data_IF_240076307447
#
_entry.id   IF_240076307447
#
_cell.length_a   1.000
_cell.length_b   1.000
_cell.length_c   1.000
_cell.angle_alpha   90.00
_cell.angle_beta   90.00
_cell.angle_gamma   90.00
#
_symmetry.space_group_name_H-M   'P 1'
#
loop_
_entity.id
_entity.type
_entity.pdbx_description
1 polymer ?
#
# COMPACT_ATOMS: atom_id res chain seq x y z
N UNK A 1 2.76 10.20 -23.06
CA UNK A 1 2.05 10.41 -22.24
C UNK A 1 2.80 9.43 -21.19
N UNK A 2 3.09 9.44 -19.68
CA UNK A 2 3.82 8.70 -18.58
C UNK A 2 2.88 9.37 -17.14
N UNK A 3 2.81 8.02 -16.64
CA UNK A 3 1.99 8.42 -15.26
C UNK A 3 3.44 7.33 -14.27
N UNK A 4 3.15 8.35 -13.23
CA UNK A 4 3.91 7.47 -11.66
C UNK A 4 2.06 7.17 -10.93
N UNK A 5 2.85 5.01 -10.38
CA UNK A 5 1.57 4.54 -10.28
C UNK A 5 2.90 3.78 -9.03
N UNK A 6 1.72 3.65 -8.21
CA UNK A 6 2.40 2.34 -7.24
C UNK A 6 3.05 1.07 -7.59
N UNK A 7 3.98 0.50 -6.88
CA UNK A 7 4.77 -0.97 -7.37
C UNK A 7 3.61 -1.84 -7.48
N UNK A 8 2.50 -1.92 -6.63
CA UNK A 8 1.57 -3.00 -6.37
C UNK A 8 0.71 -3.09 -7.71
N UNK A 9 0.65 -2.31 -8.32
CA UNK A 9 -0.34 -2.36 -9.59
C UNK A 9 0.11 -2.70 -10.85
N UNK A 10 1.77 -3.08 -11.21
CA UNK A 10 2.28 -3.80 -11.79
C UNK A 10 1.66 -4.53 -12.53
N UNK A 11 1.37 -6.01 -12.15
CA UNK A 11 0.43 -7.26 -12.65
C UNK A 11 -0.74 -6.50 -13.36
N UNK A 12 -1.33 -5.79 -13.46
CA UNK A 12 -2.49 -4.77 -13.74
C UNK A 12 -2.25 -4.15 -14.69
N UNK A 13 -1.36 -3.74 -15.15
CA UNK A 13 -1.06 -2.74 -16.16
C UNK A 13 -1.43 -3.80 -17.46
N UNK A 14 -1.66 -3.11 -18.83
CA UNK A 14 -1.48 -3.96 -19.74
C UNK A 14 -0.47 -4.09 -20.64
N UNK A 15 -0.31 -5.20 -21.33
CA UNK A 15 0.53 -5.79 -22.05
C UNK A 15 1.53 -4.58 -22.67
N UNK A 16 1.16 -3.40 -23.55
CA UNK A 16 1.47 -2.30 -24.35
C UNK A 16 2.36 -1.41 -23.51
N UNK A 17 2.89 -1.59 -22.00
CA UNK A 17 3.00 -0.54 -20.94
C UNK A 17 4.46 -1.14 -20.77
N UNK A 18 5.07 -0.50 -20.53
CA UNK A 18 6.69 -0.47 -19.92
C UNK A 18 6.54 0.33 -18.55
N UNK A 19 6.96 -0.67 -17.05
CA UNK A 19 6.82 -0.21 -15.89
C UNK A 19 8.61 -0.39 -15.54
N UNK A 20 8.60 1.11 -15.47
CA UNK A 20 10.22 1.60 -15.18
C UNK A 20 9.96 2.14 -13.84
N UNK A 21 10.70 1.24 -12.79
CA UNK A 21 11.52 1.66 -11.40
C UNK A 21 11.44 3.22 -11.01
N UNK A 22 11.20 3.38 -9.88
CA UNK A 22 11.33 5.12 -9.48
C UNK A 22 11.86 5.50 -8.13
N UNK A 23 12.93 5.36 -8.24
CA UNK A 23 13.85 5.42 -6.75
C UNK A 23 13.51 6.48 -5.80
N UNK A 24 13.82 7.55 -6.49
CA UNK A 24 13.59 9.36 -6.27
C UNK A 24 12.36 9.58 -5.65
N UNK A 25 11.00 8.98 -5.82
CA UNK A 25 9.78 9.49 -5.62
C UNK A 25 9.54 8.71 -4.03
N UNK A 26 8.86 9.70 -3.40
CA UNK A 26 8.31 9.88 -1.94
C UNK A 26 6.91 8.34 -2.15
N UNK A 27 7.42 7.43 -1.16
CA UNK A 27 6.71 6.17 -0.86
C UNK A 27 4.83 6.28 -1.08
N UNK A 28 4.20 5.61 -1.41
CA UNK A 28 3.13 5.88 -1.82
C UNK A 28 2.22 5.98 -0.25
N UNK A 29 1.53 5.87 0.88
CA UNK A 29 1.05 5.95 1.74
C UNK A 29 -0.59 5.41 1.35
N UNK A 30 -0.30 4.32 2.13
CA UNK A 30 -2.23 3.58 2.38
C UNK A 30 -2.79 3.97 3.60
N UNK A 31 -3.65 4.88 3.92
CA UNK A 31 -4.49 5.17 5.05
C UNK A 31 -5.69 3.83 5.11
N UNK A 32 -5.31 3.45 6.65
CA UNK A 32 -6.95 3.14 7.60
C UNK A 32 -7.76 4.27 7.69
N UNK A 33 -9.31 4.40 7.61
CA UNK A 33 -9.93 4.96 8.38
C UNK A 33 -11.26 4.65 8.65
N UNK A 34 -12.01 5.17 9.89
CA UNK A 34 -12.87 4.43 10.09
C UNK A 34 -13.51 6.06 11.11
N UNK A 35 -15.05 5.60 11.15
CA UNK A 35 -15.44 6.71 12.12
C UNK A 35 -14.89 6.81 13.66
N UNK A 36 -15.13 7.67 14.02
CA UNK A 36 -14.19 8.01 15.46
C UNK A 36 -14.63 7.08 16.44
N UNK A 37 -16.03 7.02 16.16
CA UNK A 37 -16.87 5.86 17.53
C UNK A 37 -16.77 4.53 17.03
N UNK A 38 -16.53 4.33 15.78
CA UNK A 38 -16.26 2.75 15.86
C UNK A 38 -15.54 1.69 16.59
N UNK A 39 -16.74 0.88 17.18
CA UNK A 39 -15.82 -0.34 18.29
C UNK A 39 -16.13 -1.27 17.99
N UNK A 40 -16.18 -1.82 16.61
CA UNK A 40 -16.27 -2.73 16.07
C UNK A 40 -14.93 -3.91 16.25
N UNK A 41 -15.32 -5.05 16.59
CA UNK A 41 -13.89 -6.09 16.73
C UNK A 41 -13.42 -6.65 15.50
N UNK A 42 -14.23 -6.74 14.64
CA UNK A 42 -13.95 -7.10 13.06
C UNK A 42 -12.78 -6.23 12.12
N UNK A 43 -13.47 -4.94 12.88
CA UNK A 43 -12.31 -3.36 12.32
C UNK A 43 -11.02 -3.84 13.31
N UNK A 44 -11.48 -3.50 14.23
CA UNK A 44 -9.91 -3.61 15.60
C UNK A 44 -9.25 -4.64 15.03
N UNK A 45 -9.48 -6.24 14.70
CA UNK A 45 -8.83 -7.36 14.54
C UNK A 45 -8.20 -7.17 13.01
N UNK A 46 -8.84 -6.20 11.92
CA UNK A 46 -8.54 -6.40 10.62
C UNK A 46 -7.10 -5.06 10.67
N UNK A 47 -7.18 -4.03 11.69
CA UNK A 47 -6.14 -2.73 11.62
C UNK A 47 -4.73 -3.53 12.46
N UNK A 48 -4.92 -4.15 13.42
CA UNK A 48 -3.41 -5.06 14.00
C UNK A 48 -3.64 -5.75 12.90
N UNK A 49 -4.20 -6.79 11.81
CA UNK A 49 -3.33 -7.53 11.43
C UNK A 49 -2.68 -6.51 9.89
N UNK A 50 -3.33 -5.50 9.72
CA UNK A 50 -2.77 -4.80 8.61
C UNK A 50 -1.42 -3.92 8.89
N UNK A 51 -1.44 -3.46 10.20
CA UNK A 51 -0.09 -3.28 10.97
C UNK A 51 0.89 -4.07 11.40
N UNK A 52 0.23 -5.30 11.12
CA UNK A 52 1.47 -6.36 11.54
C UNK A 52 2.02 -7.18 10.14
N UNK A 53 1.38 -6.47 9.58
CA UNK A 53 2.32 -6.92 7.68
C UNK A 53 2.91 -5.84 7.19
N UNK A 54 2.20 -4.59 7.52
CA UNK A 54 2.72 -3.36 7.48
C UNK A 54 4.71 -3.23 7.90
N UNK A 55 4.50 -3.33 9.53
CA UNK A 55 6.05 -3.75 9.56
C UNK A 55 6.65 -4.44 9.39
N UNK A 56 6.25 -6.04 8.78
CA UNK A 56 7.17 -6.93 8.04
C UNK A 56 7.46 -6.25 7.23
N UNK A 57 6.76 -5.48 6.48
CA UNK A 57 7.08 -4.28 4.33
C UNK A 57 7.71 -3.64 5.26
N UNK A 58 8.12 -2.87 5.80
CA UNK A 58 9.20 -2.19 6.52
C UNK A 58 10.61 -2.32 6.42
N UNK A 59 10.38 -3.60 7.03
CA UNK A 59 11.96 -4.40 7.45
C UNK A 59 12.31 -4.81 6.54
N UNK A 60 11.62 -5.36 5.14
CA UNK A 60 12.20 -5.94 4.51
C UNK A 60 12.73 -4.90 3.08
N UNK A 61 12.54 -3.39 3.34
CA UNK A 61 12.97 -2.40 2.72
C UNK A 61 14.46 -1.74 3.74
N UNK A 62 14.84 -2.26 4.25
CA UNK A 62 15.95 -2.11 4.88
C UNK A 62 17.38 -1.89 4.40
#
# INVERSE_FOLDING_TARGET
>A
MVAVLPSSIRDQLRDDLVAVPVDDAEPTTLVLAWPEHATSPALAAFVRAAAAVADRATDHGG
#
